data_IF_018884169218
#
_entry.id   IF_018884169218
#
_cell.length_a   1.000
_cell.length_b   1.000
_cell.length_c   1.000
_cell.angle_alpha   90.00
_cell.angle_beta   90.00
_cell.angle_gamma   90.00
#
_symmetry.space_group_name_H-M   'P 1'
#
loop_
_entity.id
_entity.type
_entity.pdbx_description
1 polymer ?
#
# COMPACT_ATOMS: atom_id res chain seq x y z
N UNK A 1 4.49 -24.15 -0.12
CA UNK A 1 6.13 -23.51 -0.45
C UNK A 1 7.56 -24.92 -0.82
N UNK A 2 7.54 -24.62 -2.00
CA UNK A 2 8.55 -26.14 -2.03
C UNK A 2 10.21 -25.12 -2.00
N UNK A 3 10.80 -25.72 -0.91
CA UNK A 3 12.04 -25.45 -0.80
C UNK A 3 13.13 -26.40 -0.96
N UNK A 4 13.69 -25.28 -2.03
CA UNK A 4 15.24 -26.39 -2.70
C UNK A 4 16.09 -26.54 -2.03
N UNK A 5 16.89 -27.63 -1.60
CA UNK A 5 18.42 -27.78 -0.70
C UNK A 5 19.10 -26.63 -0.92
N UNK A 6 19.08 -26.25 -2.21
CA UNK A 6 19.74 -25.44 -2.04
C UNK A 6 20.21 -23.78 -1.40
N UNK A 7 18.29 -23.49 -0.89
CA UNK A 7 17.69 -22.02 0.11
C UNK A 7 18.08 -22.56 1.41
N UNK A 8 18.68 -23.90 1.92
CA UNK A 8 18.62 -24.27 3.38
C UNK A 8 20.07 -24.09 3.83
N UNK A 9 20.39 -22.82 4.99
CA UNK A 9 21.69 -22.79 5.77
C UNK A 9 21.46 -23.51 7.33
N UNK A 10 22.50 -24.31 6.88
CA UNK A 10 22.85 -25.42 7.97
C UNK A 10 22.73 -24.50 9.28
N UNK A 11 21.80 -25.19 10.19
CA UNK A 11 22.18 -24.85 11.91
C UNK A 11 23.14 -26.04 12.63
N UNK A 12 23.30 -26.02 13.61
CA UNK A 12 23.91 -27.11 14.92
C UNK A 12 22.36 -28.32 14.73
N UNK A 13 21.67 -27.84 15.10
CA UNK A 13 20.03 -28.52 15.52
C UNK A 13 19.24 -28.74 14.39
N UNK A 14 19.07 -27.65 13.63
CA UNK A 14 17.94 -28.10 12.69
C UNK A 14 18.31 -26.89 11.55
N UNK A 15 17.84 -27.46 10.22
CA UNK A 15 18.03 -25.87 8.89
C UNK A 15 17.04 -24.88 9.17
N UNK A 16 17.55 -23.95 8.32
CA UNK A 16 16.97 -22.77 8.38
C UNK A 16 16.78 -22.39 6.68
N UNK A 17 15.69 -21.43 6.51
CA UNK A 17 15.35 -20.91 5.47
C UNK A 17 15.58 -19.28 5.58
N UNK A 18 15.93 -18.76 4.38
CA UNK A 18 15.96 -17.56 4.61
C UNK A 18 14.16 -16.77 4.14
N UNK A 19 13.66 -16.18 4.63
CA UNK A 19 12.29 -15.37 4.20
C UNK A 19 12.63 -13.69 4.00
N UNK A 20 12.49 -13.67 3.00
CA UNK A 20 12.53 -11.53 2.91
C UNK A 20 11.40 -11.49 2.01
N UNK A 21 10.22 -10.70 2.93
CA UNK A 21 9.39 -9.91 2.36
C UNK A 21 9.41 -8.49 2.26
N UNK A 22 9.64 -7.67 1.25
CA UNK A 22 9.58 -6.07 0.86
C UNK A 22 7.70 -5.80 1.09
N UNK A 23 8.32 -4.59 1.43
CA UNK A 23 7.25 -3.60 1.07
C UNK A 23 6.91 -2.54 0.77
N UNK A 24 6.71 -1.96 -0.15
CA UNK A 24 7.21 -0.84 -1.09
C UNK A 24 5.75 0.21 -1.16
N UNK A 25 6.20 1.62 -0.33
CA UNK A 25 5.04 2.55 -0.48
C UNK A 25 5.17 3.65 -1.41
N UNK A 26 3.96 3.94 -2.55
CA UNK A 26 4.22 4.90 -3.59
C UNK A 26 3.42 5.70 -3.37
N UNK A 27 3.21 6.77 -3.35
CA UNK A 27 2.33 7.66 -3.47
C UNK A 27 1.41 8.42 -4.64
N UNK A 28 0.40 8.34 -4.26
CA UNK A 28 -0.49 9.06 -5.73
C UNK A 28 -1.31 9.81 -5.81
N UNK A 29 -0.06 10.47 -7.44
CA UNK A 29 -0.14 12.06 -7.70
C UNK A 29 -1.78 12.50 -8.04
N UNK A 30 -2.89 12.10 -7.02
CA UNK A 30 -4.11 12.79 -6.85
C UNK A 30 -4.20 14.98 -7.09
N UNK A 31 -5.59 14.79 -6.75
CA UNK A 31 -5.14 16.26 -6.86
C UNK A 31 -5.87 16.64 -5.53
N UNK A 32 -6.64 15.33 -5.21
CA UNK A 32 -7.47 15.54 -3.50
C UNK A 32 -7.14 13.95 -2.37
N UNK A 33 -6.92 14.18 -1.42
CA UNK A 33 -6.95 12.54 -0.46
C UNK A 33 -7.68 11.28 -1.13
N UNK A 34 -7.35 10.13 -0.77
CA UNK A 34 -7.94 8.91 -1.28
C UNK A 34 -9.35 8.88 -0.58
N UNK A 35 -9.97 9.74 0.75
CA UNK A 35 -10.96 9.58 1.14
C UNK A 35 -11.38 10.81 1.69
N UNK A 36 -11.10 12.02 0.68
CA UNK A 36 -11.28 12.96 1.48
C UNK A 36 -11.53 14.09 0.00
N UNK A 37 -12.18 15.28 0.01
CA UNK A 37 -11.84 16.09 -1.24
C UNK A 37 -10.88 16.91 -0.97
N UNK A 38 -10.15 17.69 0.43
CA UNK A 38 -8.99 17.90 0.54
C UNK A 38 -7.88 17.71 -0.30
N UNK A 39 -7.03 19.23 -0.24
CA UNK A 39 -5.63 19.25 -0.98
C UNK A 39 -5.35 18.15 -1.00
N UNK A 40 -4.01 17.85 -1.70
CA UNK A 40 -3.06 16.53 -1.57
C UNK A 40 -1.89 18.00 -1.89
N UNK A 41 -1.83 19.26 -2.25
CA UNK A 41 -0.65 20.31 -2.82
C UNK A 41 0.29 20.20 -1.54
N UNK A 42 1.44 19.92 -1.45
CA UNK A 42 2.59 19.98 -0.86
C UNK A 42 3.29 21.22 -0.87
N UNK A 43 3.59 21.89 0.62
CA UNK A 43 4.18 22.96 1.15
C UNK A 43 3.18 23.79 1.65
N UNK A 44 1.53 23.57 1.58
CA UNK A 44 0.74 24.15 1.89
C UNK A 44 0.64 24.64 3.74
N UNK A 45 0.00 26.16 4.04
CA UNK A 45 0.01 25.82 5.14
C UNK A 45 -0.44 24.93 6.13
N UNK A 46 0.18 24.51 7.36
CA UNK A 46 -0.70 23.40 8.29
C UNK A 46 -2.00 23.41 8.47
N UNK A 47 -2.50 22.59 8.54
CA UNK A 47 -3.76 22.21 8.95
C UNK A 47 -5.18 22.98 7.48
N UNK A 48 -4.59 23.66 6.22
CA UNK A 48 -4.68 24.30 5.83
C UNK A 48 -5.77 23.26 4.56
N UNK A 49 -5.14 21.67 4.26
CA UNK A 49 -5.52 20.70 3.32
C UNK A 49 -6.34 19.43 4.41
N UNK A 50 -7.21 20.13 5.18
CA UNK A 50 -8.28 19.54 6.12
C UNK A 50 -9.50 19.49 5.38
N UNK A 51 -10.53 18.16 5.29
CA UNK A 51 -11.82 18.21 5.71
C UNK A 51 -12.26 17.79 7.23
N UNK A 52 -13.59 17.85 6.99
CA UNK A 52 -13.89 17.18 8.10
C UNK A 52 -14.17 15.98 8.51
N UNK A 53 -13.71 15.03 7.65
CA UNK A 53 -13.80 13.98 7.38
C UNK A 53 -12.24 13.27 7.70
N UNK A 54 -11.09 14.11 7.46
CA UNK A 54 -9.68 14.65 7.89
C UNK A 54 -9.19 14.43 9.32
N UNK A 55 -10.41 15.90 10.24
CA UNK A 55 -10.72 15.99 11.30
C UNK A 55 -11.38 15.27 12.03
N UNK A 56 -12.06 13.83 11.42
CA UNK A 56 -12.71 13.13 12.79
C UNK A 56 -13.66 13.40 12.79
N UNK A 57 -14.85 14.52 12.32
CA UNK A 57 -15.87 14.88 12.63
C UNK A 57 -16.78 13.96 12.56
N UNK A 58 -17.87 13.91 13.98
CA UNK A 58 -18.91 13.04 14.01
C UNK A 58 -20.00 12.87 12.53
N UNK A 59 -20.29 11.78 12.21
CA UNK A 59 -21.05 11.16 11.11
C UNK A 59 -20.24 11.41 9.80
N UNK A 60 -19.35 11.74 10.02
CA UNK A 60 -18.75 11.60 9.17
C UNK A 60 -18.25 10.58 8.02
N UNK A 61 -18.28 10.16 6.39
CA UNK A 61 -18.11 9.02 6.13
C UNK A 61 -17.01 8.67 4.82
N UNK A 62 -16.12 8.26 5.01
CA UNK A 62 -15.10 8.11 4.08
C UNK A 62 -15.40 7.52 2.62
N UNK A 63 -15.42 8.51 1.06
CA UNK A 63 -15.49 8.62 0.21
C UNK A 63 -14.11 8.24 -0.50
N UNK A 64 -14.24 7.15 -1.40
CA UNK A 64 -12.89 6.58 -1.84
C UNK A 64 -13.10 7.39 -3.10
N UNK A 65 -11.56 7.97 -3.43
CA UNK A 65 -11.15 8.87 -4.57
C UNK A 65 -10.96 7.44 -6.03
N UNK A 66 -11.83 7.74 -7.05
CA UNK A 66 -11.86 7.04 -7.96
C UNK A 66 -10.71 7.20 -9.03
N UNK A 67 -9.98 8.77 -9.09
CA UNK A 67 -8.40 8.65 -9.63
C UNK A 67 -7.53 7.39 -8.95
N UNK A 68 -7.84 7.55 -7.24
CA UNK A 68 -6.80 6.73 -7.07
C UNK A 68 -7.06 5.43 -7.01
N UNK A 69 -8.59 4.57 -7.63
CA UNK A 69 -8.64 3.36 -7.64
C UNK A 69 -8.15 3.31 -9.21
N UNK A 70 -8.61 4.19 -10.22
CA UNK A 70 -7.50 3.95 -11.82
C UNK A 70 -6.10 4.11 -11.54
N UNK A 71 -5.32 4.61 -10.91
CA UNK A 71 -4.19 4.57 -10.91
C UNK A 71 -3.75 3.01 -10.37
N UNK A 72 -4.40 2.58 -9.14
CA UNK A 72 -4.11 0.98 -8.49
C UNK A 72 -4.13 0.35 -9.66
N UNK A 73 -5.40 0.40 -10.38
CA UNK A 73 -5.33 -0.57 -11.40
C UNK A 73 -4.86 -0.43 -12.70
N UNK A 74 -4.38 0.70 -12.98
CA UNK A 74 -3.20 0.71 -14.03
C UNK A 74 -1.99 0.23 -13.59
N UNK A 75 -1.77 0.18 -12.54
CA UNK A 75 -0.25 -0.14 -12.02
C UNK A 75 -0.49 -1.68 -12.05
N UNK A 76 -1.76 -2.58 -11.25
CA UNK A 76 -2.61 -4.01 -11.55
C UNK A 76 -1.83 -4.38 -12.78
N UNK A 77 -2.31 -3.90 -13.81
CA UNK A 77 -2.20 -4.13 -15.36
C UNK A 77 -0.36 -3.94 -15.56
N UNK A 78 0.06 -2.97 -15.12
CA UNK A 78 1.58 -2.65 -15.57
C UNK A 78 2.57 -3.83 -15.03
N UNK A 79 2.15 -4.34 -13.66
CA UNK A 79 2.96 -5.57 -13.55
C UNK A 79 2.53 -7.07 -13.80
N UNK A 80 1.66 -7.37 -14.77
CA UNK A 80 0.53 -8.03 -15.21
C UNK A 80 -0.33 -8.85 -13.97
N UNK A 81 -0.89 -7.90 -12.83
CA UNK A 81 -1.60 -8.53 -11.67
C UNK A 81 -3.25 -8.63 -12.16
N UNK A 82 -3.56 -9.61 -11.69
CA UNK A 82 -5.01 -9.81 -11.34
C UNK A 82 -5.67 -8.39 -11.03
N UNK A 83 -6.69 -8.06 -11.45
CA UNK A 83 -7.29 -7.27 -11.08
C UNK A 83 -9.05 -7.32 -10.11
N UNK A 84 -8.88 -7.19 -9.21
CA UNK A 84 -10.29 -7.78 -8.53
C UNK A 84 -11.15 -6.93 -8.67
N UNK A 85 -11.96 -7.21 -9.17
CA UNK A 85 -13.80 -6.44 -9.41
C UNK A 85 -14.87 -6.44 -8.29
N UNK A 86 -14.39 -6.40 -7.24
CA UNK A 86 -15.21 -6.68 -5.81
C UNK A 86 -13.81 -6.25 -5.09
N UNK A 87 -13.71 -5.38 -4.46
CA UNK A 87 -13.01 -4.77 -3.33
C UNK A 87 -13.67 -3.96 -2.36
N UNK A 88 -13.13 -4.59 -1.32
CA UNK A 88 -13.25 -3.90 0.31
C UNK A 88 -11.96 -3.33 1.01
N UNK A 89 -12.83 -2.15 1.86
CA UNK A 89 -11.78 -1.61 2.44
C UNK A 89 -12.00 -1.98 3.92
N UNK A 90 -10.60 -1.99 4.48
CA UNK A 90 -10.81 -2.89 6.62
C UNK A 90 -10.51 -1.46 7.09
N UNK A 91 -10.79 -1.52 8.40
CA UNK A 91 -10.26 -0.55 8.95
C UNK A 91 -9.54 -1.03 10.39
N UNK A 92 -8.02 -0.77 10.33
CA UNK A 92 -7.21 -0.88 10.68
C UNK A 92 -6.80 0.63 11.91
N UNK A 93 -7.59 0.04 13.34
CA UNK A 93 -8.05 0.78 14.89
C UNK A 93 -6.54 1.05 15.41
N UNK A 94 -5.82 2.13 15.59
CA UNK A 94 -4.78 2.64 16.03
C UNK A 94 -5.02 4.01 16.90
N UNK A 95 -4.53 4.30 17.39
CA UNK A 95 -4.25 6.31 18.24
C UNK A 95 -3.38 6.69 18.24
N UNK A 96 -3.19 7.47 17.14
CA UNK A 96 -1.97 8.17 16.66
C UNK A 96 -2.28 10.03 17.28
N UNK A 97 -1.65 10.88 17.34
CA UNK A 97 -1.78 12.39 16.95
C UNK A 97 -1.93 12.97 16.21
N UNK A 98 -1.52 12.28 14.89
CA UNK A 98 -1.82 12.82 13.41
C UNK A 98 -3.13 11.87 12.61
N UNK A 99 -3.59 11.34 13.48
CA UNK A 99 -4.78 10.45 12.85
C UNK A 99 -6.15 10.82 14.00
N UNK A 100 -6.97 11.79 14.01
CA UNK A 100 -7.83 12.08 14.85
C UNK A 100 -9.03 11.19 14.64
N UNK A 101 -9.21 10.47 13.69
CA UNK A 101 -10.53 9.17 13.63
C UNK A 101 -10.00 8.40 14.00
N UNK A 102 -8.76 8.17 14.69
CA UNK A 102 -8.16 7.13 15.27
C UNK A 102 -8.15 5.64 14.95
N UNK A 103 -8.38 5.70 13.38
CA UNK A 103 -7.81 4.58 12.66
C UNK A 103 -7.42 4.69 11.21
N UNK A 104 -7.41 3.87 10.59
CA UNK A 104 -6.53 4.04 9.57
C UNK A 104 -7.23 2.80 8.14
N UNK A 105 -7.47 3.30 6.89
CA UNK A 105 -8.62 2.57 6.15
C UNK A 105 -7.47 2.10 5.08
N UNK A 106 -7.32 0.72 4.79
CA UNK A 106 -6.30 0.48 4.30
C UNK A 106 -7.22 -1.13 3.71
N UNK A 107 -6.54 -1.93 2.83
CA UNK A 107 -7.22 -3.57 2.34
C UNK A 107 -6.24 -4.48 3.13
N UNK A 108 -6.71 -5.54 3.47
CA UNK A 108 -5.60 -6.91 3.75
C UNK A 108 -6.73 -8.18 2.98
N UNK A 109 -7.69 -7.94 2.97
CA UNK A 109 -8.29 -9.27 2.20
C UNK A 109 -8.89 -9.51 0.86
N UNK A 110 -9.20 -8.02 0.69
CA UNK A 110 -10.07 -7.77 -0.63
C UNK A 110 -9.26 -6.78 -1.33
N UNK A 111 -8.21 -6.41 -2.07
CA UNK A 111 -7.50 -5.29 -2.17
C UNK A 111 -7.94 -5.42 -3.90
N UNK A 112 -7.80 -4.15 -4.62
CA UNK A 112 -7.80 -3.89 -5.81
C UNK A 112 -7.01 -4.71 -6.86
N UNK A 113 -5.85 -4.92 -6.51
CA UNK A 113 -4.49 -5.86 -7.10
C UNK A 113 -4.46 -7.17 -6.36
N UNK A 114 -4.85 -8.04 -6.63
CA UNK A 114 -3.69 -9.25 -6.48
C UNK A 114 -2.71 -9.44 -6.95
N UNK A 115 -2.92 -10.96 -7.14
CA UNK A 115 -0.94 -11.44 -7.51
C UNK A 115 -0.88 -10.76 -8.70
N UNK A 116 0.67 -11.11 -8.54
CA UNK A 116 1.13 -10.12 -10.11
C UNK A 116 2.68 -10.91 -9.87
N UNK A 117 3.25 -10.04 -10.76
CA UNK A 117 4.89 -10.28 -10.97
C UNK A 117 5.44 -9.37 -12.20
N UNK A 118 6.97 -9.27 -11.24
CA UNK A 118 7.71 -8.03 -12.31
C UNK A 118 8.56 -8.83 -12.84
N UNK A 119 9.73 -8.69 -13.80
CA UNK A 119 10.53 -9.01 -14.94
C UNK A 119 11.99 -8.01 -14.48
N UNK A 120 12.63 -8.38 -13.54
CA UNK A 120 14.09 -7.33 -13.03
C UNK A 120 15.29 -8.28 -14.18
N UNK A 121 16.17 -7.40 -14.02
CA UNK A 121 17.40 -7.59 -14.93
C UNK A 121 18.23 -7.06 -13.72
N UNK A 122 18.87 -8.63 -13.50
CA UNK A 122 20.18 -8.66 -12.24
C UNK A 122 21.42 -7.36 -13.15
N UNK A 123 22.45 -6.74 -12.13
CA UNK A 123 23.75 -6.84 -12.16
C UNK A 123 24.31 -8.10 -13.04
N UNK A 124 24.23 -9.13 -12.87
CA UNK A 124 25.23 -10.21 -14.16
C UNK A 124 24.06 -10.18 -15.19
N UNK A 125 23.18 -9.37 -15.23
CA UNK A 125 21.95 -9.56 -16.83
C UNK A 125 21.19 -10.53 -16.73
N UNK A 126 21.21 -10.78 -15.74
CA UNK A 126 20.17 -12.18 -15.81
C UNK A 126 18.92 -11.69 -15.03
N UNK A 127 17.85 -12.28 -16.48
CA UNK A 127 16.78 -11.86 -16.22
C UNK A 127 16.09 -12.86 -14.69
N UNK A 128 15.34 -12.14 -14.02
CA UNK A 128 14.70 -12.65 -12.47
C UNK A 128 13.25 -12.38 -13.10
N UNK A 129 12.04 -13.34 -12.20
CA UNK A 129 11.38 -13.28 -11.80
C UNK A 129 10.90 -12.60 -10.81
N UNK A 130 9.82 -11.14 -10.00
CA UNK A 130 9.64 -11.16 -8.66
C UNK A 130 8.27 -11.36 -8.55
N UNK A 131 7.81 -12.22 -7.91
CA UNK A 131 6.57 -12.26 -7.42
C UNK A 131 5.71 -10.82 -6.78
N UNK A 132 4.65 -10.85 -6.93
CA UNK A 132 4.30 -9.81 -6.34
C UNK A 132 2.90 -10.21 -5.55
N UNK A 133 2.68 -10.04 -3.96
CA UNK A 133 1.63 -10.84 -3.64
C UNK A 133 0.11 -10.03 -3.90
N UNK A 134 0.19 -8.50 -3.59
CA UNK A 134 -0.99 -7.51 -3.97
C UNK A 134 -0.15 -6.01 -4.26
N UNK A 135 -1.33 -5.38 -4.78
CA UNK A 135 -1.07 -3.76 -4.20
C UNK A 135 -2.37 -3.28 -3.74
N UNK A 136 -2.15 -2.63 -2.47
CA UNK A 136 -3.54 -2.35 -1.83
C UNK A 136 -3.69 -0.65 -1.99
N UNK A 137 -4.84 -0.08 -1.83
CA UNK A 137 -5.19 1.33 -1.37
C UNK A 137 -4.80 1.33 0.00
N UNK A 138 -3.94 2.28 0.57
CA UNK A 138 -4.33 2.65 1.53
C UNK A 138 -4.51 4.05 2.14
N UNK A 139 -4.98 4.97 3.37
CA UNK A 139 -5.04 5.88 3.36
C UNK A 139 -3.53 6.54 4.40
N UNK A 140 -2.70 7.57 3.76
CA UNK A 140 -1.85 7.78 3.84
C UNK A 140 -1.49 8.69 5.68
N UNK A 141 -1.76 7.95 6.63
CA UNK A 141 -1.66 8.60 8.17
C UNK A 141 -0.20 9.19 8.81
N UNK A 142 0.72 8.76 8.15
CA UNK A 142 2.47 8.94 8.63
C UNK A 142 2.46 10.81 8.26
N UNK A 143 2.89 11.45 9.33
CA UNK A 143 4.04 13.18 9.15
C UNK A 143 5.05 12.20 9.09
N UNK A 144 5.16 11.41 9.90
CA UNK A 144 6.63 11.33 10.11
C UNK A 144 7.29 10.62 9.10
N UNK A 145 7.19 9.94 7.74
CA UNK A 145 7.63 9.15 6.78
C UNK A 145 7.62 9.85 5.55
N UNK A 146 7.26 11.16 5.43
CA UNK A 146 7.65 11.98 4.49
C UNK A 146 9.07 12.47 4.01
N UNK A 147 10.08 12.58 5.34
CA UNK A 147 11.14 12.73 5.57
C UNK A 147 12.67 11.92 4.96
N UNK A 148 12.29 10.94 4.34
CA UNK A 148 13.30 10.40 3.61
C UNK A 148 13.52 10.34 2.34
#
# INVERSE_FOLDING_TARGET
MNIEKSQLIRGAESDFVFIVGLEVHAQVRSKSKLFSSASTQFGAEPNSNVSFIDAGMPGMLPVVNSFCIEQAVKTGLGINAEINLISRFDRKNYFYPDLPQGYQISQLYEPVVGKGKISIQTEEKLQKEVGIERIHLEQDAEIGRAHV
#
